data_IF_567405477968
#
_entry.id   IF_567405477968
#
_cell.length_a   1.000
_cell.length_b   1.000
_cell.length_c   1.000
_cell.angle_alpha   90.00
_cell.angle_beta   90.00
_cell.angle_gamma   90.00
#
_symmetry.space_group_name_H-M   'P 1'
#
loop_
_entity.id
_entity.type
_entity.pdbx_description
1 polymer ?
#
# COMPACT_ATOMS: atom_id res chain seq x y z
N UNK A 1 3.95 20.63 15.15
CA UNK A 1 2.93 20.02 13.77
C UNK A 1 3.00 18.91 12.76
N UNK A 2 2.20 17.85 12.96
CA UNK A 2 2.26 16.63 12.43
C UNK A 2 2.02 16.72 10.84
N UNK A 3 2.38 16.71 9.85
CA UNK A 3 1.91 16.71 8.19
C UNK A 3 1.62 15.24 7.79
N UNK A 4 0.39 15.04 7.00
CA UNK A 4 0.14 13.87 6.68
C UNK A 4 -0.20 14.35 5.14
N UNK A 5 -0.01 13.92 3.83
CA UNK A 5 -0.12 13.25 2.54
C UNK A 5 -1.04 11.94 2.72
N UNK A 6 -1.41 11.91 1.45
CA UNK A 6 -2.85 10.72 1.44
C UNK A 6 -3.61 10.58 2.39
N UNK A 7 -4.46 11.53 3.02
CA UNK A 7 -5.29 11.35 4.04
C UNK A 7 -6.80 10.55 3.76
N UNK A 8 -6.75 10.74 2.46
CA UNK A 8 -7.77 9.95 1.77
C UNK A 8 -7.82 8.76 1.59
N UNK A 9 -6.41 7.94 1.80
CA UNK A 9 -6.18 6.79 1.16
C UNK A 9 -6.34 5.68 1.85
N UNK A 10 -6.29 4.17 1.96
CA UNK A 10 -6.17 3.54 3.29
C UNK A 10 -5.66 3.64 4.47
N UNK A 11 -4.01 3.99 4.46
CA UNK A 11 -3.04 4.34 5.25
C UNK A 11 -3.18 5.35 5.85
N UNK A 12 -3.61 6.26 5.21
CA UNK A 12 -3.93 7.94 5.52
C UNK A 12 -4.73 8.06 6.24
N UNK A 13 -5.52 7.31 6.32
CA UNK A 13 -7.10 7.63 7.07
C UNK A 13 -6.37 6.67 8.39
N UNK A 14 -6.26 5.76 8.45
CA UNK A 14 -5.90 5.33 9.77
C UNK A 14 -4.93 5.93 10.78
N UNK A 15 -4.14 6.15 10.06
CA UNK A 15 -2.78 6.96 10.61
C UNK A 15 -3.12 8.40 11.21
N UNK A 16 -4.30 9.16 10.40
CA UNK A 16 -4.71 10.47 10.66
C UNK A 16 -5.53 10.17 12.24
N UNK A 17 -6.39 8.87 12.36
CA UNK A 17 -6.96 8.26 13.43
C UNK A 17 -5.97 8.21 14.16
N UNK A 18 -5.00 7.52 14.42
CA UNK A 18 -4.23 7.05 15.39
C UNK A 18 -3.11 8.47 15.84
N UNK A 19 -2.92 9.45 14.88
CA UNK A 19 -2.05 10.77 15.50
C UNK A 19 -2.84 11.66 16.22
N UNK A 20 -4.40 11.98 15.75
CA UNK A 20 -5.65 12.32 16.45
C UNK A 20 -5.44 11.82 17.78
N UNK A 21 -5.89 10.55 18.15
CA UNK A 21 -5.84 9.70 18.99
C UNK A 21 -5.43 9.38 20.38
N UNK A 22 -3.71 10.04 19.63
CA UNK A 22 -2.86 10.51 20.82
C UNK A 22 -2.89 11.98 21.35
N UNK A 23 -3.25 12.88 20.83
CA UNK A 23 -3.31 14.03 20.97
C UNK A 23 -2.39 14.90 20.19
N UNK A 24 -1.35 14.31 18.86
CA UNK A 24 -0.93 14.96 18.44
C UNK A 24 -1.84 16.16 17.65
N UNK A 25 -1.32 16.97 17.49
CA UNK A 25 -1.65 18.65 16.16
C UNK A 25 -1.67 17.96 14.86
N UNK A 26 -2.53 17.67 13.85
CA UNK A 26 -1.92 17.33 12.36
C UNK A 26 -2.66 18.00 11.53
N UNK A 27 -1.71 18.43 10.64
CA UNK A 27 -2.22 18.93 9.44
C UNK A 27 -2.16 17.71 8.04
N UNK A 28 -3.14 18.07 7.18
CA UNK A 28 -3.78 16.90 6.12
C UNK A 28 -3.78 17.57 4.98
N UNK A 29 -3.04 17.04 3.76
CA UNK A 29 -3.26 17.59 2.13
C UNK A 29 -4.36 16.77 1.77
N UNK A 30 -5.40 17.58 1.49
CA UNK A 30 -6.42 17.22 0.51
C UNK A 30 -6.73 17.45 -0.81
N UNK A 31 -7.10 16.97 -1.87
CA UNK A 31 -6.50 17.56 -3.23
C UNK A 31 -8.26 17.67 -3.88
N UNK A 32 -9.36 17.19 -3.73
CA UNK A 32 -10.72 17.43 -4.18
C UNK A 32 -11.47 18.13 -2.91
N UNK A 33 -12.03 17.34 -2.11
CA UNK A 33 -12.74 17.45 -0.99
C UNK A 33 -12.08 16.46 0.52
N UNK A 34 -12.06 17.15 1.17
CA UNK A 34 -11.95 16.75 2.29
C UNK A 34 -12.39 15.66 3.26
N UNK A 35 -11.67 14.08 3.18
CA UNK A 35 -11.98 13.18 3.68
C UNK A 35 -13.44 12.81 4.46
N UNK A 36 -14.10 12.14 4.44
CA UNK A 36 -14.97 11.84 5.71
C UNK A 36 -14.50 10.42 6.32
N UNK A 37 -13.86 10.89 7.62
CA UNK A 37 -13.19 9.91 8.24
C UNK A 37 -13.71 11.24 9.84
N UNK A 38 -13.80 9.68 10.87
CA UNK A 38 -14.41 9.64 11.98
C UNK A 38 -13.53 11.02 12.72
N UNK A 39 -12.34 11.55 12.70
CA UNK A 39 -12.01 12.45 13.30
C UNK A 39 -11.70 13.95 12.75
N UNK A 40 -12.38 14.28 11.48
CA UNK A 40 -12.36 15.28 10.59
C UNK A 40 -12.35 16.35 10.86
N UNK A 41 -12.53 16.64 11.85
CA UNK A 41 -12.86 17.95 12.81
C UNK A 41 -11.71 18.45 13.50
N UNK A 42 -10.91 17.34 14.04
CA UNK A 42 -9.93 17.77 14.56
C UNK A 42 -8.33 17.43 13.68
N UNK A 43 -9.14 17.89 12.72
CA UNK A 43 -7.59 17.56 11.54
C UNK A 43 -7.64 19.64 10.76
N UNK A 44 -6.60 19.71 10.99
CA UNK A 44 -6.15 21.37 9.70
C UNK A 44 -5.91 20.71 8.46
N UNK A 45 -7.14 21.07 7.57
CA UNK A 45 -6.97 20.43 6.50
C UNK A 45 -6.98 21.57 5.29
N UNK A 46 -5.69 21.28 4.32
CA UNK A 46 -4.86 22.33 3.98
C UNK A 46 -5.37 21.47 1.78
N UNK A 47 -5.81 22.00 1.33
CA UNK A 47 -6.00 22.45 -0.21
C UNK A 47 -4.44 22.29 -0.85
N UNK A 48 -4.50 21.17 -1.60
CA UNK A 48 -3.58 21.24 -2.32
C UNK A 48 -3.08 19.66 -2.88
N UNK A 49 -1.83 19.61 -4.23
CA UNK A 49 -1.60 18.60 -4.45
C UNK A 49 0.15 18.41 -4.16
N UNK A 50 0.41 17.04 -4.19
CA UNK A 50 1.79 16.81 -3.89
C UNK A 50 2.62 16.82 -5.09
N UNK A 51 2.50 17.58 -5.96
CA UNK A 51 2.93 17.84 -7.22
C UNK A 51 2.52 19.40 -7.23
N UNK A 52 2.61 20.23 -6.24
CA UNK A 52 2.11 21.63 -6.35
C UNK A 52 3.66 21.80 -4.92
N UNK A 53 4.95 22.41 -5.89
CA UNK A 53 6.07 22.38 -5.20
C UNK A 53 6.08 24.15 -3.87
N UNK A 54 5.48 24.33 -4.55
CA UNK A 54 5.49 25.97 -3.38
C UNK A 54 4.51 25.77 -2.76
N UNK A 55 3.06 25.01 -3.12
CA UNK A 55 1.87 25.17 -1.92
C UNK A 55 2.45 23.94 -0.85
N UNK A 56 3.52 22.97 -1.46
CA UNK A 56 4.13 22.21 -0.40
C UNK A 56 4.98 23.26 0.97
N UNK A 57 5.37 23.98 0.61
CA UNK A 57 6.52 24.90 1.27
C UNK A 57 5.85 25.24 2.14
N UNK A 58 4.07 26.09 1.86
CA UNK A 58 3.44 26.68 2.35
C UNK A 58 3.04 25.63 3.42
N UNK A 59 2.34 24.88 3.21
CA UNK A 59 1.78 23.82 3.93
C UNK A 59 2.55 23.08 5.09
N UNK A 60 3.79 22.95 4.85
CA UNK A 60 4.98 22.58 5.87
C UNK A 60 5.55 22.97 6.83
N UNK A 61 4.70 24.54 6.81
CA UNK A 61 5.18 25.70 7.96
C UNK A 61 4.78 24.88 9.43
N UNK A 62 5.80 25.06 10.57
CA UNK A 62 5.44 24.78 11.95
C UNK A 62 5.30 23.24 11.78
N UNK A 63 5.77 22.29 10.87
CA UNK A 63 5.82 21.00 10.83
C UNK A 63 7.23 20.15 11.13
N UNK A 64 7.25 19.68 12.37
CA UNK A 64 8.28 18.94 12.51
C UNK A 64 8.60 17.33 12.42
N UNK A 65 7.17 16.53 11.66
CA UNK A 65 7.36 15.64 11.13
C UNK A 65 6.18 15.43 9.99
N UNK A 66 6.75 14.68 8.98
CA UNK A 66 5.98 14.33 8.17
C UNK A 66 5.74 12.98 7.55
N UNK A 67 4.31 12.32 7.44
CA UNK A 67 4.20 11.31 6.98
C UNK A 67 3.35 10.96 5.69
N UNK A 68 4.28 10.46 4.74
CA UNK A 68 4.14 10.79 3.12
C UNK A 68 3.25 9.30 2.70
N UNK A 69 2.17 9.27 2.70
CA UNK A 69 1.25 7.71 2.41
C UNK A 69 0.63 8.55 1.00
N UNK A 70 0.70 9.46 0.12
CA UNK A 70 0.19 9.97 -0.25
C UNK A 70 1.08 9.10 -1.82
N UNK A 71 0.44 8.04 -2.58
CA UNK A 71 0.64 7.23 -4.10
C UNK A 71 -0.27 6.94 -4.83
N UNK A 72 0.07 6.90 -5.84
CA UNK A 72 -1.33 5.79 -6.89
C UNK A 72 -0.61 4.39 -6.79
N UNK A 73 -2.16 3.58 -6.93
CA UNK A 73 -1.64 2.08 -7.13
C UNK A 73 -2.21 1.95 -8.54
N UNK A 74 -1.70 1.33 -9.19
CA UNK A 74 -2.33 1.26 -10.93
C UNK A 74 -1.28 -0.01 -12.23
N UNK A 75 -1.93 -0.81 -12.17
CA UNK A 75 -1.58 -1.73 -13.22
C UNK A 75 -1.92 -1.65 -14.92
N UNK A 76 -2.54 -0.48 -15.04
CA UNK A 76 -3.40 -0.38 -15.95
C UNK A 76 -2.06 0.83 -16.72
N UNK A 77 -1.71 0.46 -18.37
CA UNK A 77 -0.39 0.90 -18.94
C UNK A 77 -1.03 2.21 -19.13
N UNK A 78 -2.12 2.45 -19.17
CA UNK A 78 -2.39 4.41 -19.20
C UNK A 78 -2.40 5.08 -18.45
N UNK A 79 -1.60 4.65 -17.04
CA UNK A 79 -1.19 5.17 -15.82
C UNK A 79 -0.26 5.21 -15.29
N UNK A 80 0.70 5.22 -16.44
CA UNK A 80 2.17 5.20 -16.62
C UNK A 80 2.90 6.50 -16.24
N UNK A 81 2.05 7.48 -16.84
CA UNK A 81 2.43 8.71 -16.45
C UNK A 81 2.19 9.04 -15.35
N UNK A 82 1.20 8.91 -15.17
CA UNK A 82 0.04 9.62 -13.76
C UNK A 82 1.24 8.75 -12.42
N UNK A 83 1.42 7.60 -12.58
CA UNK A 83 2.13 6.96 -11.98
C UNK A 83 4.16 7.59 -11.63
N UNK A 84 4.22 8.39 -12.29
CA UNK A 84 5.22 8.81 -12.67
C UNK A 84 4.71 10.47 -11.62
N UNK A 85 4.34 11.38 -12.44
CA UNK A 85 4.59 12.52 -11.75
C UNK A 85 3.98 12.19 -10.30
N UNK A 86 2.66 11.20 -9.88
CA UNK A 86 2.45 10.81 -8.15
C UNK A 86 3.35 10.51 -7.36
N UNK A 87 3.65 9.28 -7.88
CA UNK A 87 4.49 8.46 -7.12
C UNK A 87 6.47 9.48 -6.54
N UNK A 88 6.36 9.53 -8.64
CA UNK A 88 8.22 9.77 -8.05
C UNK A 88 7.93 11.29 -8.22
N UNK A 89 7.54 12.23 -8.74
CA UNK A 89 7.95 13.82 -8.59
C UNK A 89 7.28 14.08 -7.47
N UNK A 90 6.11 13.74 -7.04
CA UNK A 90 5.26 13.85 -6.08
C UNK A 90 6.11 13.64 -4.85
N UNK A 91 6.51 12.60 -4.78
CA UNK A 91 7.96 12.42 -3.62
C UNK A 91 9.11 13.15 -3.28
N UNK A 92 9.42 13.81 -4.79
CA UNK A 92 10.45 14.57 -4.82
C UNK A 92 10.16 15.65 -4.59
N UNK A 93 9.10 16.50 -4.32
CA UNK A 93 8.70 17.65 -4.00
C UNK A 93 8.57 17.82 -2.55
N UNK A 94 8.11 16.71 -1.87
CA UNK A 94 8.03 16.04 -0.65
C UNK A 94 9.45 16.36 0.24
N UNK A 95 10.10 15.85 -0.24
CA UNK A 95 12.10 15.44 -0.15
C UNK A 95 12.33 16.39 0.45
N UNK A 96 12.23 17.87 -1.15
CA UNK A 96 12.77 18.80 -1.17
C UNK A 96 11.89 19.61 0.00
N UNK A 97 10.85 20.06 0.08
CA UNK A 97 9.78 20.91 1.10
C UNK A 97 10.51 20.14 2.44
N UNK A 98 11.13 19.02 2.53
CA UNK A 98 11.47 18.63 4.16
C UNK A 98 13.07 18.95 4.19
N UNK A 99 13.68 18.84 3.32
CA UNK A 99 15.20 19.48 3.33
C UNK A 99 15.11 20.86 3.47
N UNK A 100 14.26 21.85 2.87
CA UNK A 100 14.11 22.93 3.06
C UNK A 100 14.36 23.60 4.30
N UNK A 101 13.78 22.83 5.46
CA UNK A 101 13.35 22.85 6.96
C UNK A 101 14.18 21.90 7.66
N UNK A 102 14.97 22.38 8.33
CA UNK A 102 16.56 21.49 9.12
C UNK A 102 15.16 20.78 10.27
N UNK A 103 15.49 19.48 11.03
CA UNK A 103 14.28 19.30 11.58
C UNK A 103 13.50 18.65 11.70
N UNK A 104 13.15 18.51 10.37
CA UNK A 104 11.81 17.65 9.93
C UNK A 104 11.97 16.65 9.74
N UNK A 105 11.56 15.62 10.11
CA UNK A 105 11.53 13.96 10.33
C UNK A 105 10.86 13.28 9.54
N UNK A 106 10.75 12.47 8.56
CA UNK A 106 10.32 11.95 6.92
C UNK A 106 9.73 10.34 7.05
N UNK A 107 8.53 9.93 7.80
CA UNK A 107 8.22 8.63 7.53
C UNK A 107 7.89 8.54 6.18
N UNK A 108 8.05 7.87 5.31
CA UNK A 108 7.31 7.38 4.12
C UNK A 108 6.85 5.80 3.99
N UNK A 109 5.91 5.68 2.87
CA UNK A 109 4.97 4.57 3.06
C UNK A 109 5.28 4.19 1.09
N UNK A 110 6.48 3.19 1.25
CA UNK A 110 6.86 2.82 0.24
C UNK A 110 6.01 1.23 -0.51
N UNK A 111 6.55 0.52 -0.90
CA UNK A 111 6.22 -0.98 -1.17
C UNK A 111 7.19 -1.96 -1.48
N UNK A 112 6.36 -2.82 -0.93
CA UNK A 112 7.59 -4.21 -1.30
C UNK A 112 8.28 -4.30 -2.67
N UNK A 113 7.22 -3.64 -3.36
CA UNK A 113 7.51 -3.45 -4.66
C UNK A 113 8.24 -3.02 -5.56
N UNK A 114 8.55 -1.74 -4.17
CA UNK A 114 10.35 -1.32 -5.10
C UNK A 114 11.35 -2.38 -4.45
N UNK A 115 11.51 -3.16 -3.72
CA UNK A 115 12.51 -4.34 -3.04
C UNK A 115 13.10 -4.76 -4.49
N UNK A 116 12.48 -4.90 -5.58
CA UNK A 116 12.98 -5.28 -6.61
C UNK A 116 12.95 -7.32 -6.42
N UNK A 117 13.12 -7.90 -7.31
CA UNK A 117 13.09 -9.48 -7.51
C UNK A 117 14.69 -10.05 -7.68
N UNK A 118 14.98 -10.85 -6.20
CA UNK A 118 16.30 -11.56 -6.32
C UNK A 118 15.89 -12.56 -7.02
N UNK A 119 16.87 -12.39 -8.12
CA UNK A 119 16.42 -13.83 -9.13
C UNK A 119 17.51 -15.12 -8.43
N UNK A 120 17.16 -15.50 -7.52
CA UNK A 120 17.72 -16.44 -7.13
C UNK A 120 17.49 -17.77 -7.50
N UNK A 121 18.46 -17.96 -8.94
CA UNK A 121 18.74 -19.06 -9.70
C UNK A 121 18.30 -20.35 -9.23
N UNK A 122 19.41 -20.85 -8.19
CA UNK A 122 19.41 -21.39 -7.41
C UNK A 122 18.25 -21.90 -5.90
N UNK A 123 17.21 -20.87 -5.74
CA UNK A 123 16.01 -21.33 -5.28
C UNK A 123 14.82 -21.84 -6.29
N UNK A 124 14.99 -21.02 -7.67
CA UNK A 124 14.01 -21.32 -9.03
C UNK A 124 14.11 -22.78 -9.28
N UNK A 125 15.42 -23.45 -9.54
CA UNK A 125 15.77 -24.69 -9.49
C UNK A 125 15.34 -26.06 -8.42
N UNK A 126 15.40 -25.21 -7.16
CA UNK A 126 14.50 -25.89 -6.16
C UNK A 126 13.43 -25.87 -5.59
N UNK A 127 12.64 -25.32 -6.16
CA UNK A 127 10.88 -24.71 -6.21
C UNK A 127 10.73 -24.55 -5.08
N UNK A 128 11.84 -23.98 -4.33
CA UNK A 128 11.61 -23.11 -2.94
C UNK A 128 10.93 -21.84 -2.87
N UNK A 129 10.47 -21.27 -2.07
CA UNK A 129 10.17 -19.75 -1.69
C UNK A 129 11.41 -18.79 -2.07
N UNK A 130 11.53 -17.60 -2.95
CA UNK A 130 11.87 -16.18 -2.79
C UNK A 130 11.74 -15.93 -1.29
N UNK A 131 13.08 -15.96 -0.80
CA UNK A 131 12.78 -15.10 0.61
C UNK A 131 13.40 -13.54 -0.27
N UNK A 132 12.63 -12.03 0.27
CA UNK A 132 13.17 -11.32 0.52
C UNK A 132 13.31 -10.30 1.76
N UNK A 133 14.03 -9.78 1.60
CA UNK A 133 14.37 -8.44 3.06
C UNK A 133 14.61 -7.01 2.60
N UNK A 134 15.08 -6.42 3.69
CA UNK A 134 15.32 -4.82 3.32
C UNK A 134 16.76 -5.48 2.51
N UNK A 135 17.48 -6.08 2.31
CA UNK A 135 18.78 -6.29 1.63
C UNK A 135 18.77 -6.31 0.09
N UNK A 136 17.41 -6.28 -0.02
CA UNK A 136 17.40 -6.63 -1.83
C UNK A 136 17.08 -5.78 -2.75
N UNK A 137 17.92 -5.74 -3.63
CA UNK A 137 17.99 -4.86 -4.94
C UNK A 137 17.54 -5.34 -6.01
N UNK A 138 17.91 -4.05 -6.25
CA UNK A 138 16.70 -3.85 -7.71
C UNK A 138 17.65 -4.33 -8.96
N UNK A 139 16.56 -5.16 -9.87
CA UNK A 139 17.60 -5.88 -10.91
C UNK A 139 16.96 -5.18 -12.39
N UNK A 140 18.14 -4.09 -12.80
CA UNK A 140 17.70 -3.48 -13.72
C UNK A 140 17.81 -4.07 -15.31
N UNK A 141 18.13 -5.68 -15.43
CA UNK A 141 17.80 -6.20 -16.22
C UNK A 141 16.61 -6.84 -15.95
N UNK A 142 15.83 -6.94 -15.23
CA UNK A 142 14.23 -7.89 -15.20
C UNK A 142 12.82 -6.97 -15.47
N UNK A 143 11.94 -7.77 -16.53
CA UNK A 143 11.13 -6.95 -16.42
C UNK A 143 10.52 -6.26 -15.03
N UNK A 144 10.00 -4.81 -14.98
CA UNK A 144 9.27 -4.18 -13.96
C UNK A 144 7.94 -4.00 -14.69
N UNK A 145 7.33 -3.84 -13.73
CA UNK A 145 5.26 -3.25 -14.10
C UNK A 145 6.23 -1.55 -13.85
N UNK A 146 5.42 -0.80 -14.70
CA UNK A 146 5.37 0.57 -14.51
C UNK A 146 4.48 1.10 -12.80
N UNK A 147 4.24 -0.06 -12.32
CA UNK A 147 3.80 0.66 -10.87
C UNK A 147 5.17 0.11 -9.71
N UNK A 148 5.90 -1.05 -10.20
CA UNK A 148 6.87 -1.25 -9.29
C UNK A 148 7.85 -0.15 -9.34
N UNK A 149 8.34 0.11 -10.46
CA UNK A 149 9.11 1.16 -10.77
C UNK A 149 9.14 2.31 -10.31
N UNK A 150 7.82 3.00 -10.59
CA UNK A 150 7.57 4.13 -10.36
C UNK A 150 8.05 3.97 -8.63
N UNK A 151 7.59 2.83 -7.82
CA UNK A 151 7.62 2.94 -6.49
C UNK A 151 9.46 2.74 -6.19
N UNK A 152 9.70 2.14 -7.30
CA UNK A 152 11.36 2.39 -6.99
C UNK A 152 12.28 3.55 -6.84
N UNK A 153 11.19 4.52 -8.13
CA UNK A 153 12.25 5.31 -8.30
C UNK A 153 12.10 6.13 -6.95
N UNK A 154 10.87 6.29 -6.65
CA UNK A 154 9.94 7.37 -5.83
C UNK A 154 10.75 7.17 -4.42
N UNK A 155 11.04 5.66 -4.07
CA UNK A 155 12.18 5.59 -2.54
C UNK A 155 13.47 5.82 -3.09
N UNK A 156 14.05 5.84 -4.43
CA UNK A 156 15.40 6.79 -4.44
C UNK A 156 15.42 7.87 -4.20
N UNK A 157 14.03 8.70 -4.68
CA UNK A 157 14.07 10.44 -3.87
C UNK A 157 14.08 10.80 -2.73
N UNK A 158 13.44 9.48 -1.67
CA UNK A 158 13.61 9.67 -0.29
C UNK A 158 15.23 9.07 0.05
N UNK A 159 15.78 8.28 -0.90
CA UNK A 159 16.95 7.86 -0.40
C UNK A 159 18.23 8.94 -0.76
N UNK A 160 17.83 10.13 -1.89
CA UNK A 160 18.57 10.83 -2.36
C UNK A 160 18.74 12.04 -0.85
N UNK A 161 17.32 12.15 -0.54
CA UNK A 161 17.33 13.26 0.79
C UNK A 161 17.99 12.70 1.70
N UNK A 162 17.85 11.85 2.30
CA UNK A 162 18.79 10.93 3.18
C UNK A 162 20.38 11.43 3.03
N UNK A 163 20.27 11.37 1.96
CA UNK A 163 21.82 11.52 1.56
C UNK A 163 22.39 12.97 1.45
N UNK A 164 21.52 13.59 1.31
CA UNK A 164 21.60 15.26 1.18
C UNK A 164 21.31 15.74 3.12
N UNK A 165 21.08 14.78 4.19
CA UNK A 165 20.49 15.17 5.32
C UNK A 165 19.36 14.87 6.42
N UNK A 166 18.82 14.78 5.17
CA UNK A 166 16.58 14.50 5.52
C UNK A 166 17.06 13.44 6.20
N UNK A 167 16.34 13.35 8.03
CA UNK A 167 16.28 12.51 8.90
C UNK A 167 14.57 11.60 8.17
N UNK A 168 14.96 10.30 7.55
CA UNK A 168 13.90 9.40 6.90
C UNK A 168 13.83 8.41 7.60
N UNK A 169 12.91 7.28 7.52
CA UNK A 169 12.47 6.24 7.90
C UNK A 169 11.33 6.06 6.65
N UNK A 170 11.67 4.33 5.97
CA UNK A 170 10.81 3.76 5.04
C UNK A 170 10.14 2.71 5.70
N UNK A 171 9.08 2.48 5.18
CA UNK A 171 8.15 1.17 5.46
C UNK A 171 8.04 0.93 4.09
N UNK A 172 8.58 -0.69 3.88
CA UNK A 172 7.91 -1.47 2.83
C UNK A 172 6.92 -2.60 2.52
N UNK A 173 5.33 -1.90 3.14
CA UNK A 173 4.42 -3.01 3.27
C UNK A 173 4.03 -4.05 2.16
N UNK A 174 3.76 -5.01 2.46
CA UNK A 174 3.09 -6.12 1.19
C UNK A 174 1.61 -5.25 1.20
N UNK A 175 0.64 -6.34 0.38
CA UNK A 175 -0.13 -5.86 -0.09
C UNK A 175 -1.19 -5.57 1.36
N UNK A 176 -1.54 -4.04 1.75
CA UNK A 176 -1.62 -3.93 3.27
C UNK A 176 -3.68 -4.27 3.14
N UNK A 177 -4.13 -4.72 4.17
CA UNK A 177 -5.67 -5.21 4.13
C UNK A 177 -6.33 -4.39 5.44
N UNK A 178 -7.08 -3.58 5.16
CA UNK A 178 -8.07 -2.82 6.25
C UNK A 178 -9.35 -2.48 5.58
N UNK A 179 -10.19 -1.98 6.29
CA UNK A 179 -11.23 -2.05 5.75
C UNK A 179 -12.01 -0.42 5.18
N UNK A 180 -11.88 -0.31 4.04
CA UNK A 180 -11.76 1.29 3.11
C UNK A 180 -12.75 1.14 2.60
N UNK A 181 -13.27 1.60 1.08
CA UNK A 181 -14.43 1.97 0.26
C UNK A 181 -14.79 0.64 -0.41
N UNK A 182 -15.62 -0.52 -0.35
CA UNK A 182 -15.44 -1.60 -1.37
C UNK A 182 -15.38 -1.76 -2.31
N UNK A 183 -15.09 -0.53 -2.96
CA UNK A 183 -14.47 -0.58 -4.72
C UNK A 183 -13.22 -0.52 -4.71
N UNK A 184 -12.30 -0.02 -3.38
CA UNK A 184 -10.98 0.50 -3.81
C UNK A 184 -10.07 -0.31 -2.89
N UNK A 185 -8.98 -0.59 -4.00
CA UNK A 185 -7.62 -1.12 -3.07
C UNK A 185 -7.66 -2.56 -2.57
N UNK A 186 -7.23 -3.38 -1.52
CA UNK A 186 -7.23 -4.55 -1.67
C UNK A 186 -8.70 -4.78 -1.09
N UNK A 187 -9.35 -4.28 -0.48
CA UNK A 187 -11.09 -3.99 -0.26
C UNK A 187 -12.19 -4.86 -1.14
N UNK A 188 -11.12 -4.90 -2.23
CA UNK A 188 -12.04 -5.24 -3.80
C UNK A 188 -11.58 -6.97 -3.40
N UNK A 189 -11.28 -7.91 -2.91
CA UNK A 189 -10.33 -9.44 -2.71
C UNK A 189 -11.75 -9.81 -1.83
N UNK A 190 -11.81 -8.70 -0.56
CA UNK A 190 -13.35 -9.52 0.40
C UNK A 190 -14.40 -9.13 -0.38
N UNK A 191 -14.33 -7.82 -1.57
CA UNK A 191 -16.04 -7.77 -2.21
C UNK A 191 -16.12 -9.01 -3.38
N UNK A 192 -14.91 -9.19 -3.57
CA UNK A 192 -15.53 -10.73 -4.29
C UNK A 192 -15.60 -12.00 -3.67
N UNK A 193 -15.02 -12.15 -2.42
CA UNK A 193 -15.91 -13.08 -1.72
C UNK A 193 -17.07 -12.84 -1.59
N UNK A 194 -17.09 -11.98 -1.26
CA UNK A 194 -18.74 -11.37 -0.58
C UNK A 194 -19.91 -11.11 -1.58
N UNK A 195 -19.72 -11.65 -3.20
CA UNK A 195 -20.00 -11.16 -3.98
C UNK A 195 -19.83 -12.73 -4.89
N UNK A 196 -19.63 -13.88 -4.05
CA UNK A 196 -19.75 -14.88 -4.07
C UNK A 196 -19.30 -15.48 -5.80
N UNK A 197 -18.23 -14.91 -6.12
CA UNK A 197 -18.06 -15.17 -7.52
C UNK A 197 -17.57 -17.20 -7.11
N UNK A 198 -17.55 -17.28 -8.34
CA UNK A 198 -17.24 -19.04 -8.62
C UNK A 198 -15.78 -19.60 -8.68
N UNK A 199 -14.67 -18.57 -9.58
CA UNK A 199 -13.47 -18.67 -9.98
C UNK A 199 -12.33 -18.07 -9.18
N UNK A 200 -11.40 -18.16 -9.00
CA UNK A 200 -10.40 -17.53 -8.50
C UNK A 200 -8.67 -18.12 -9.10
N UNK A 201 -8.22 -17.36 -9.11
CA UNK A 201 -6.88 -17.70 -9.91
C UNK A 201 -5.55 -18.49 -9.10
N UNK A 202 -5.16 -19.19 -9.23
CA UNK A 202 -4.29 -19.92 -8.39
C UNK A 202 -3.30 -19.15 -7.93
N UNK A 203 -2.28 -19.08 -6.70
CA UNK A 203 -1.57 -18.40 -6.52
C UNK A 203 -1.21 -18.02 -4.73
N UNK A 204 -0.49 -16.78 -4.40
CA UNK A 204 -0.29 -16.68 -2.99
C UNK A 204 0.10 -15.36 -2.57
N UNK A 205 -0.05 -14.53 -1.65
CA UNK A 205 -0.48 -13.42 -1.62
C UNK A 205 0.06 -13.07 0.04
N UNK A 206 0.97 -11.73 -0.08
CA UNK A 206 1.51 -11.37 1.26
C UNK A 206 0.94 -10.61 1.70
N UNK A 207 0.43 -10.43 2.87
CA UNK A 207 -0.05 -9.58 3.52
C UNK A 207 -0.01 -8.84 4.92
N UNK A 208 -0.47 -7.54 5.03
CA UNK A 208 -0.58 -7.14 6.20
C UNK A 208 -1.22 -5.93 6.44
N UNK A 209 -1.75 -5.71 8.04
CA UNK A 209 -2.78 -5.17 8.54
C UNK A 209 -2.56 -4.15 8.86
N UNK A 210 -3.55 -3.14 8.25
CA UNK A 210 -3.46 -1.58 7.89
C UNK A 210 -3.63 -0.84 9.51
N UNK A 211 -3.24 -1.65 10.72
CA UNK A 211 -2.72 -1.15 12.08
C UNK A 211 -1.69 -1.44 12.30
N UNK A 212 -0.82 -2.48 11.66
CA UNK A 212 0.16 -2.67 11.81
C UNK A 212 1.29 -2.09 11.32
N UNK A 213 0.92 -1.69 9.92
CA UNK A 213 1.74 -0.36 9.48
C UNK A 213 1.39 0.82 9.84
N UNK A 214 0.44 1.07 9.98
CA UNK A 214 0.48 2.91 11.00
C UNK A 214 1.48 2.68 12.03
N UNK A 215 1.08 1.37 13.58
CA UNK A 215 1.68 1.41 14.23
C UNK A 215 2.92 1.82 14.05
N UNK A 216 3.47 1.24 13.33
CA UNK A 216 4.96 0.73 13.10
C UNK A 216 5.45 1.57 12.55
N UNK A 217 4.74 2.65 11.51
CA UNK A 217 5.56 3.58 11.13
C UNK A 217 5.46 4.52 11.45
N UNK A 218 4.52 4.89 13.00
CA UNK A 218 4.20 5.92 13.64
C UNK A 218 5.48 6.00 14.74
N UNK A 219 5.81 4.39 15.47
CA UNK A 219 6.61 4.41 16.51
C UNK A 219 8.07 4.73 15.47
N UNK A 220 8.51 4.23 14.44
CA UNK A 220 9.65 4.37 13.62
C UNK A 220 10.05 5.82 13.60
N UNK A 221 8.94 6.45 12.87
CA UNK A 221 9.04 7.77 13.04
C UNK A 221 9.01 8.58 14.25
N UNK A 222 8.20 8.36 14.92
CA UNK A 222 8.14 9.69 16.55
C UNK A 222 8.89 9.37 16.99
N UNK A 223 9.27 7.96 17.86
CA UNK A 223 9.64 6.89 19.05
C UNK A 223 10.99 6.55 18.96
N UNK A 224 11.55 6.52 17.74
CA UNK A 224 13.04 6.15 17.43
C UNK A 224 13.70 7.13 16.92
N UNK A 225 15.17 6.76 17.41
CA UNK A 225 16.60 7.63 16.37
C UNK A 225 16.97 7.20 15.34
N UNK A 226 16.17 6.04 14.58
CA UNK A 226 16.69 5.43 13.74
C UNK A 226 15.86 6.57 12.03
N UNK A 227 17.07 6.70 11.56
CA UNK A 227 16.92 7.02 10.61
C UNK A 227 17.88 6.22 9.58
N UNK A 228 17.63 6.96 7.53
CA UNK A 228 18.22 6.05 6.93
C UNK A 228 18.53 4.53 6.56
N UNK A 229 16.71 4.43 7.24
CA UNK A 229 16.83 2.40 6.87
C UNK A 229 15.48 2.89 6.33
N UNK A 230 15.35 1.31 6.14
CA UNK A 230 13.72 0.41 5.18
C UNK A 230 13.26 -0.30 6.01
N UNK A 231 12.36 -0.84 6.64
CA UNK A 231 11.22 -1.40 6.84
C UNK A 231 10.58 -2.56 6.16
N UNK A 232 10.99 -4.07 5.95
CA UNK A 232 9.76 -4.98 5.72
C UNK A 232 8.48 -4.84 6.65
N UNK A 233 7.48 -4.93 5.86
CA UNK A 233 6.25 -5.01 6.91
C UNK A 233 5.25 -5.85 5.73
N UNK A 234 5.41 -7.57 6.74
CA UNK A 234 4.40 -8.20 6.09
C UNK A 234 4.03 -9.39 7.21
N UNK A 235 2.81 -9.75 7.54
CA UNK A 235 2.24 -10.29 8.19
C UNK A 235 2.25 -12.11 8.08
N UNK A 236 2.82 -12.12 7.09
CA UNK A 236 2.87 -13.59 5.84
C UNK A 236 2.34 -13.83 4.58
N UNK A 237 2.41 -14.87 4.00
CA UNK A 237 1.88 -15.16 3.08
C UNK A 237 0.72 -16.00 3.04
N UNK A 238 0.05 -16.12 1.72
CA UNK A 238 -1.47 -16.88 1.95
C UNK A 238 -1.51 -17.34 0.67
N UNK A 239 -1.94 -18.28 0.48
CA UNK A 239 -2.83 -18.78 -0.35
C UNK A 239 -4.24 -18.44 -1.02
N UNK A 240 -4.37 -17.83 -2.16
CA UNK A 240 -5.56 -16.53 -2.13
C UNK A 240 -6.58 -17.01 -2.08
N UNK A 241 -6.44 -18.40 -2.67
CA UNK A 241 -8.21 -19.71 -2.16
C UNK A 241 -8.64 -19.44 -0.81
N UNK A 242 -7.38 -19.63 0.21
CA UNK A 242 -7.34 -19.76 1.66
C UNK A 242 -8.18 -18.08 2.13
N UNK A 243 -7.30 -17.41 1.72
CA UNK A 243 -7.77 -15.94 1.85
C UNK A 243 -9.32 -15.45 1.43
N UNK A 244 -9.90 -16.10 0.47
CA UNK A 244 -10.82 -15.71 -0.38
C UNK A 244 -12.22 -16.57 0.79
N UNK A 245 -11.87 -17.61 0.81
CA UNK A 245 -12.13 -18.90 1.73
C UNK A 245 -12.85 -18.29 3.42
N UNK A 246 -11.99 -17.78 3.75
CA UNK A 246 -11.93 -17.27 5.28
C UNK A 246 -13.02 -15.74 5.26
N UNK A 247 -12.73 -15.26 3.99
CA UNK A 247 -13.75 -13.93 4.03
C UNK A 247 -15.01 -14.19 3.51
N UNK A 248 -15.41 -15.35 2.50
CA UNK A 248 -16.69 -15.94 2.30
C UNK A 248 -17.16 -16.49 3.63
N UNK A 249 -15.91 -16.97 4.50
CA UNK A 249 -17.03 -17.78 5.86
C UNK A 249 -17.21 -16.26 6.54
N UNK A 250 -16.59 -15.71 6.92
CA UNK A 250 -16.88 -14.22 7.71
C UNK A 250 -17.99 -13.29 7.11
N UNK A 251 -18.88 -13.28 5.86
CA UNK A 251 -19.50 -13.09 5.00
C UNK A 251 -20.70 -13.94 5.34
N UNK A 252 -20.69 -15.51 5.74
CA UNK A 252 -21.48 -16.13 5.48
C UNK A 252 -21.84 -16.36 4.07
N UNK A 253 -20.98 -16.21 3.25
CA UNK A 253 -20.91 -16.58 1.90
C UNK A 253 -20.60 -18.05 1.17
N UNK A 254 -20.60 -18.30 0.05
CA UNK A 254 -20.10 -19.66 -0.57
C UNK A 254 -18.41 -19.05 -0.84
N UNK A 255 -17.70 -19.61 -0.79
CA UNK A 255 -16.08 -19.55 -1.54
C UNK A 255 -16.14 -19.54 -2.88
N UNK A 256 -15.59 -19.13 -3.61
CA UNK A 256 -14.88 -19.45 -4.74
C UNK A 256 -14.42 -21.25 -4.69
N UNK A 257 -14.82 -21.65 -5.79
CA UNK A 257 -14.33 -23.37 -5.63
C UNK A 257 -13.32 -23.81 -7.17
N UNK A 258 -13.35 -23.06 -7.98
CA UNK A 258 -13.01 -23.32 -9.41
C UNK A 258 -11.82 -22.80 -9.51
N UNK A 259 -10.81 -23.43 -9.38
CA UNK A 259 -9.23 -22.90 -10.57
C UNK A 259 -9.31 -22.29 -11.54
N UNK A 260 -8.89 -20.91 -11.61
CA UNK A 260 -8.65 -20.44 -13.20
C UNK A 260 -7.55 -21.21 -13.80
N UNK A 261 -7.28 -22.10 -14.87
CA UNK A 261 -6.23 -22.93 -15.13
C UNK A 261 -5.45 -21.50 -15.98
N UNK A 262 -4.07 -22.03 -15.88
CA UNK A 262 -3.09 -21.05 -16.12
C UNK A 262 -3.20 -19.90 -17.99
N UNK A 263 -3.67 -21.47 -18.92
CA UNK A 263 -3.61 -21.24 -20.07
C UNK A 263 -5.18 -20.11 -20.20
N UNK A 264 -6.33 -20.21 -19.62
CA UNK A 264 -7.28 -19.30 -19.35
C UNK A 264 -6.95 -17.77 -18.98
N UNK A 265 -6.31 -18.18 -17.72
CA UNK A 265 -6.04 -16.66 -17.27
C UNK A 265 -4.82 -16.27 -18.30
N UNK A 266 -3.51 -16.69 -18.95
CA UNK A 266 -3.25 -15.64 -20.29
C UNK A 266 -4.02 -15.53 -21.31
N UNK A 267 -5.25 -16.57 -21.88
CA UNK A 267 -5.95 -15.68 -22.64
C UNK A 267 -6.82 -14.77 -22.32
N UNK A 268 -7.73 -14.58 -20.92
CA UNK A 268 -8.43 -13.63 -20.47
C UNK A 268 -7.69 -12.03 -20.64
N UNK A 269 -6.51 -12.19 -20.11
CA UNK A 269 -5.72 -10.95 -19.73
C UNK A 269 -5.65 -10.31 -21.35
N UNK A 270 -4.84 -11.30 -22.01
CA UNK A 270 -4.55 -10.61 -23.96
C UNK A 270 -6.12 -10.37 -24.25
N UNK A 271 -7.25 -10.87 -24.13
CA UNK A 271 -8.39 -10.20 -24.84
C UNK A 271 -8.62 -8.63 -23.79
N UNK A 272 -9.10 -9.11 -22.72
CA UNK A 272 -8.74 -7.51 -22.03
C UNK A 272 -7.80 -6.22 -22.15
N UNK A 273 -6.74 -6.86 -22.84
CA UNK A 273 -5.63 -5.80 -23.30
C UNK A 273 -5.78 -5.34 -25.03
N UNK A 274 -6.49 -6.43 -25.36
CA UNK A 274 -6.85 -5.96 -26.87
C UNK A 274 -8.41 -4.55 -26.74
N UNK A 275 -9.38 -5.24 -25.87
CA UNK A 275 -10.29 -4.63 -25.35
C UNK A 275 -10.36 -3.45 -24.76
N UNK A 276 -8.66 -3.09 -23.73
CA UNK A 276 -8.06 -2.06 -23.34
C UNK A 276 -8.08 -0.57 -24.91
N UNK A 277 -7.00 -1.51 -25.61
CA UNK A 277 -6.98 -0.75 -26.39
C UNK A 277 -8.22 -0.40 -27.66
N UNK A 278 -8.71 -0.99 -28.11
CA UNK A 278 -9.87 -0.91 -28.32
C UNK A 278 -10.73 0.47 -27.97
N UNK A 279 -10.66 0.24 -27.02
CA UNK A 279 -11.93 1.20 -26.35
C UNK A 279 -11.30 1.98 -25.34
N UNK A 280 -10.23 2.31 -25.11
CA UNK A 280 -9.72 3.02 -24.04
C UNK A 280 -9.59 2.86 -22.33
N UNK A 281 -10.54 1.46 -22.27
CA UNK A 281 -11.25 1.70 -20.58
C UNK A 281 -10.26 1.44 -20.33
N UNK A 282 -10.04 1.08 -18.97
CA UNK A 282 -8.87 0.51 -18.27
C UNK A 282 -9.02 -1.27 -18.05
N UNK A 283 -8.01 -1.96 -18.32
CA UNK A 283 -8.55 -3.38 -18.18
C UNK A 283 -8.46 -4.36 -16.82
N UNK A 284 -9.45 -4.70 -16.99
CA UNK A 284 -10.11 -5.36 -15.75
C UNK A 284 -9.09 -6.29 -14.99
N UNK A 285 -8.16 -7.07 -15.89
CA UNK A 285 -6.79 -8.05 -15.58
C UNK A 285 -5.95 -7.86 -16.67
N UNK A 286 -4.79 -7.58 -15.87
CA UNK A 286 -3.22 -7.07 -16.56
C UNK A 286 -2.86 -8.54 -16.39
N UNK A 287 -1.34 -8.53 -17.72
CA UNK A 287 -0.78 -9.22 -17.48
C UNK A 287 -0.12 -9.84 -16.24
N UNK A 288 0.36 -8.47 -15.57
CA UNK A 288 0.46 -8.55 -13.81
C UNK A 288 -0.23 -9.27 -12.90
N UNK A 289 -1.41 -9.06 -12.73
CA UNK A 289 -2.50 -9.60 -12.11
C UNK A 289 -2.46 -11.00 -12.61
N UNK A 290 -2.36 -11.36 -13.74
CA UNK A 290 -2.65 -12.76 -14.12
C UNK A 290 -1.51 -13.59 -13.70
N UNK A 291 -0.60 -13.45 -13.51
CA UNK A 291 0.63 -13.90 -13.37
C UNK A 291 1.70 -13.60 -11.81
N UNK A 292 0.26 -12.62 -11.05
CA UNK A 292 0.63 -12.28 -9.45
C UNK A 292 0.93 -13.62 -8.60
N UNK A 293 1.43 -13.67 -7.76
CA UNK A 293 1.29 -15.07 -6.91
C UNK A 293 1.92 -16.57 -7.02
N UNK A 294 2.31 -16.51 -8.61
CA UNK A 294 2.52 -17.83 -9.45
C UNK A 294 3.69 -18.09 -8.43
N UNK A 295 4.56 -17.39 -8.12
CA UNK A 295 6.30 -17.61 -7.97
C UNK A 295 5.75 -16.92 -6.07
N UNK A 296 5.73 -18.44 -5.53
CA UNK A 296 6.05 -17.27 -3.80
C UNK A 296 6.95 -17.02 -3.24
N UNK A 297 6.61 -15.97 -2.90
CA UNK A 297 7.74 -14.66 -2.59
C UNK A 297 7.40 -14.67 -1.22
N UNK A 298 8.40 -14.98 -0.22
CA UNK A 298 8.23 -14.62 1.26
C UNK A 298 8.83 -13.47 1.77
N UNK A 299 8.15 -12.37 1.98
CA UNK A 299 9.18 -11.37 3.35
C UNK A 299 9.42 -11.64 4.33
N UNK A 300 10.71 -11.32 4.80
CA UNK A 300 11.27 -11.11 6.20
C UNK A 300 11.08 -9.67 6.58
N UNK A 301 10.51 -10.13 7.81
CA UNK A 301 10.36 -8.91 8.74
C UNK A 301 11.26 -8.67 9.90
N UNK A 302 12.39 -10.04 10.34
CA UNK A 302 13.13 -10.07 11.19
C UNK A 302 13.38 -8.98 12.00
N UNK A 303 13.45 -8.12 10.78
CA UNK A 303 14.64 -6.32 11.37
C UNK A 303 13.39 -5.72 11.85
N UNK A 304 12.14 -4.76 11.43
CA UNK A 304 11.02 -4.56 12.24
C UNK A 304 11.20 -4.78 13.09
N UNK A 305 10.53 -6.24 13.76
CA UNK A 305 10.36 -6.89 14.79
C UNK A 305 11.39 -6.88 15.96
N UNK A 306 12.30 -7.21 15.70
CA UNK A 306 13.48 -7.12 16.72
C UNK A 306 13.46 -5.66 17.05
N UNK A 307 13.65 -4.80 16.09
CA UNK A 307 13.51 -2.58 16.21
C UNK A 307 12.59 -2.51 17.34
N UNK A 308 11.41 -2.95 17.13
CA UNK A 308 9.89 -2.23 17.93
C UNK A 308 9.71 -3.62 18.69
N UNK A 309 10.47 -5.21 19.37
CA UNK A 309 9.41 -5.63 19.87
C UNK A 309 8.16 -6.44 19.70
N UNK A 310 8.33 -6.21 18.83
CA UNK A 310 6.66 -6.64 18.32
C UNK A 310 6.22 -7.30 17.05
N UNK A 311 5.70 -8.18 16.84
CA UNK A 311 5.16 -9.03 16.06
C UNK A 311 3.35 -8.34 15.08
N UNK A 312 3.23 -8.89 13.94
CA UNK A 312 2.24 -8.80 13.25
C UNK A 312 1.06 -9.25 13.64
N UNK A 313 -0.29 -8.38 13.34
CA UNK A 313 -1.18 -9.54 13.94
C UNK A 313 -1.45 -10.53 12.39
N UNK A 314 -2.37 -12.01 13.46
CA UNK A 314 -2.46 -12.78 12.51
C UNK A 314 -3.11 -12.70 11.40
N UNK A 315 -3.49 -13.00 9.83
CA UNK A 315 -4.08 -12.73 8.58
C UNK A 315 -5.40 -13.22 9.27
N UNK A 316 -5.67 -14.21 9.70
CA UNK A 316 -7.11 -14.78 10.02
C UNK A 316 -7.40 -14.21 10.50
N UNK A 317 -7.44 -12.89 12.12
CA UNK A 317 -7.77 -12.12 12.79
C UNK A 317 -7.83 -11.00 11.80
N UNK A 318 -6.96 -10.50 11.02
CA UNK A 318 -7.21 -8.99 10.14
C UNK A 318 -8.70 -9.45 9.17
N UNK A 319 -8.52 -10.26 8.20
CA UNK A 319 -9.54 -10.54 7.31
C UNK A 319 -10.98 -10.50 8.23
N UNK A 320 -10.99 -11.47 9.57
CA UNK A 320 -12.37 -11.35 10.47
C UNK A 320 -12.65 -9.69 10.69
N UNK A 321 -11.48 -9.16 11.11
CA UNK A 321 -12.18 -7.99 11.29
C UNK A 321 -12.74 -6.61 10.34
N UNK A 322 -12.05 -7.08 9.65
CA UNK A 322 -12.31 -6.44 8.19
C UNK A 322 -12.90 -6.47 7.56
N UNK A 323 -13.95 -8.26 7.29
CA UNK A 323 -15.11 -8.11 7.19
C UNK A 323 -16.32 -7.73 8.52
N UNK A 324 -15.79 -7.75 9.26
CA UNK A 324 -16.89 -7.23 10.52
C UNK A 324 -17.10 -5.58 10.55
N UNK A 325 -16.12 -5.10 9.84
CA UNK A 325 -15.94 -3.38 9.63
C UNK A 325 -17.12 -3.05 8.54
N UNK A 326 -16.69 -4.37 7.29
CA UNK A 326 -17.06 -3.88 6.11
C UNK A 326 -18.77 -3.80 6.33
N UNK A 327 -19.14 -5.07 6.94
CA UNK A 327 -20.41 -5.12 7.29
C UNK A 327 -21.63 -4.21 8.05
N UNK A 328 -20.71 -3.54 8.96
CA UNK A 328 -21.23 -2.47 9.65
C UNK A 328 -21.51 -1.34 8.79
N UNK A 329 -20.63 -1.21 8.30
CA UNK A 329 -20.77 0.18 6.86
C UNK A 329 -21.64 0.19 6.03
N UNK A 330 -21.90 -1.22 5.11
CA UNK A 330 -23.42 -1.49 4.61
C UNK A 330 -24.54 -1.75 4.96
N UNK A 331 -24.59 -2.19 6.46
CA UNK A 331 -25.77 -2.04 7.35
C UNK A 331 -26.52 -0.37 7.55
N UNK A 332 -25.09 0.51 7.91
CA UNK A 332 -25.49 1.93 8.33
C UNK A 332 -25.90 2.25 6.70
N UNK A 333 -25.13 2.54 5.76
CA UNK A 333 -25.78 3.08 4.44
C UNK A 333 -27.05 2.41 3.89
N UNK A 334 -27.60 1.41 4.59
CA UNK A 334 -28.88 1.09 4.16
C UNK A 334 -30.23 1.31 5.15
N UNK A 335 -29.95 1.51 6.18
CA UNK A 335 -30.31 2.66 7.12
C UNK A 335 -30.67 4.07 6.75
N UNK A 336 -29.80 4.16 5.99
CA UNK A 336 -29.83 5.72 5.67
C UNK A 336 -30.19 6.56 4.27
N UNK A 337 -30.59 4.63 3.68
CA UNK A 337 -31.40 5.57 2.44
C UNK A 337 -32.68 4.68 2.46
N UNK A 338 -33.02 4.39 3.96
CA UNK A 338 -34.43 3.46 4.25
C UNK A 338 -35.55 4.73 4.83
#
# INVERSE_FOLDING_TARGET
MVFVTGGSGLVGRFLIAALVARGLPVRALYRDKVPAIPSADQVEWVEGDIRDALGLQVALQDVTHVFHCAGLVSYAPQDEDALQQVNVEGTANIVDACLERPGIRLGYVSSVAALGSKTGERAEQAGLPVQLDESAKWDLGAAHNAYSTSKYLAELEVWRGISEGLQAVIVNPSVILGPADWNRSSTRLLQYAYNQHTFYTPGNINLVDVRDVVDMLMRLTLNTPIKGERFVLSAGVVPLRDLLGQAAACFGRKPPTVAVPDWAAETIWRLEHVRSLLTGARPLITKDTARAGRRPVEYRTDKVQKTLGQSFRPVAETVAWCCAQLLAQRQEMTQLSS
#
